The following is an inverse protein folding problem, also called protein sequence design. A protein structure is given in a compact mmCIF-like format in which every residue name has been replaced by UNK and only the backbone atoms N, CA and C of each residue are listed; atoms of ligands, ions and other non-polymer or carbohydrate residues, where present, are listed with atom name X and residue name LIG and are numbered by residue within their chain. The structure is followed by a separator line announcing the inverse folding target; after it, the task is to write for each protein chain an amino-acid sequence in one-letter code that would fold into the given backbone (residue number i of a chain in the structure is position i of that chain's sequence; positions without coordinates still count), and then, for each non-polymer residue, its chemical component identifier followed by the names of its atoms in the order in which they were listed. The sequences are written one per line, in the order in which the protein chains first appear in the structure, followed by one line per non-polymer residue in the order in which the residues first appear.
data_IF_584164158757
#
_entry.id   IF_584164158757
#
_cell.length_a   1.000
_cell.length_b   1.000
_cell.length_c   1.000
_cell.angle_alpha   90.00
_cell.angle_beta   90.00
_cell.angle_gamma   90.00
#
_symmetry.space_group_name_H-M   'P 1'
#
loop_
_entity.id
_entity.type
_entity.pdbx_description
1 polymer ?
#
# COMPACT_ATOMS: atom_id res chain seq x y z
N UNK A 1 -37.71 -20.28 -0.57
CA UNK A 1 -36.90 -19.77 -2.31
C UNK A 1 -37.19 -17.86 -2.55
N UNK A 2 -36.17 -17.22 -1.48
CA UNK A 2 -36.61 -15.60 -1.50
C UNK A 2 -35.41 -14.79 -1.14
N UNK A 3 -34.11 -15.84 -1.65
CA UNK A 3 -33.11 -14.84 -1.49
C UNK A 3 -32.25 -14.33 -2.68
N UNK A 4 -32.92 -14.91 -3.89
CA UNK A 4 -32.34 -14.26 -4.89
C UNK A 4 -32.98 -12.39 -5.15
N UNK A 5 -34.09 -12.08 -4.21
CA UNK A 5 -34.66 -10.70 -4.67
C UNK A 5 -33.94 -9.89 -3.62
N UNK A 6 -33.43 -10.18 -2.76
CA UNK A 6 -32.42 -9.60 -1.55
C UNK A 6 -31.22 -8.55 -2.23
N UNK A 7 -30.75 -9.69 -3.01
CA UNK A 7 -29.21 -9.52 -3.64
C UNK A 7 -29.25 -8.45 -4.78
N UNK A 8 -30.59 -8.45 -5.92
CA UNK A 8 -30.66 -7.20 -6.67
C UNK A 8 -31.25 -5.76 -6.26
N UNK A 9 -31.54 -5.87 -5.38
CA UNK A 9 -32.09 -4.95 -4.53
C UNK A 9 -30.99 -4.11 -3.73
N UNK A 10 -29.98 -4.84 -3.67
CA UNK A 10 -28.63 -4.32 -2.72
C UNK A 10 -27.52 -3.66 -3.91
N UNK A 11 -27.39 -3.99 -5.10
CA UNK A 11 -26.83 -4.28 -6.17
C UNK A 11 -27.31 -2.55 -6.80
N UNK A 12 -28.66 -2.50 -7.14
CA UNK A 12 -29.17 -1.29 -7.72
C UNK A 12 -29.11 0.31 -6.80
N UNK A 13 -28.68 1.01 -7.69
CA UNK A 13 -28.84 2.44 -6.36
C UNK A 13 -30.04 2.79 -6.85
N UNK A 14 -30.64 3.00 -5.67
CA UNK A 14 -32.13 3.19 -5.69
C UNK A 14 -32.52 4.55 -6.15
N UNK A 15 -33.27 5.09 -6.72
CA UNK A 15 -33.83 5.79 -7.64
C UNK A 15 -33.98 7.52 -7.10
N UNK A 16 -33.05 8.33 -7.86
CA UNK A 16 -33.19 9.69 -6.80
C UNK A 16 -34.82 9.97 -6.84
N UNK A 17 -35.99 9.76 -7.21
CA UNK A 17 -37.34 10.63 -6.85
C UNK A 17 -37.83 9.88 -5.78
N UNK A 18 -37.35 9.20 -4.92
CA UNK A 18 -37.72 8.84 -3.83
C UNK A 18 -37.24 9.47 -2.47
N UNK A 19 -37.94 10.28 -1.94
CA UNK A 19 -37.57 10.83 -0.79
C UNK A 19 -37.67 9.78 0.67
N UNK A 20 -36.48 9.39 0.33
CA UNK A 20 -36.24 8.10 2.02
C UNK A 20 -36.77 8.40 3.12
N UNK A 21 -37.42 8.18 3.63
CA UNK A 21 -37.80 8.02 5.33
C UNK A 21 -36.86 7.71 5.98
N UNK A 22 -36.72 8.91 6.82
CA UNK A 22 -35.13 8.27 8.18
C UNK A 22 -35.14 7.03 8.45
N UNK A 23 -36.24 6.06 8.51
CA UNK A 23 -36.10 4.42 8.38
C UNK A 23 -35.87 3.60 7.74
N UNK A 24 -36.25 4.13 6.21
CA UNK A 24 -35.53 3.70 4.93
C UNK A 24 -34.05 3.69 4.79
N UNK A 25 -33.77 4.81 4.91
CA UNK A 25 -32.23 5.55 4.85
C UNK A 25 -31.20 4.51 6.38
N UNK A 26 -32.33 3.83 7.30
CA UNK A 26 -30.93 3.71 8.23
C UNK A 26 -31.18 1.47 8.49
N UNK A 27 -32.17 1.39 6.85
CA UNK A 27 -32.45 -0.03 6.42
C UNK A 27 -30.82 -0.19 5.21
N UNK A 28 -31.04 0.86 4.61
CA UNK A 28 -30.35 0.83 3.58
C UNK A 28 -28.80 1.02 3.83
N UNK A 29 -28.14 1.95 5.25
CA UNK A 29 -27.60 1.93 6.03
C UNK A 29 -26.83 0.73 6.32
N UNK A 30 -27.80 -0.14 7.44
CA UNK A 30 -27.54 -1.88 7.92
C UNK A 30 -27.47 -2.66 6.56
N UNK A 31 -27.96 -2.20 5.73
CA UNK A 31 -27.42 -3.76 4.57
C UNK A 31 -26.53 -3.38 3.91
N UNK A 32 -25.49 -2.13 3.53
CA UNK A 32 -24.26 -1.61 2.98
C UNK A 32 -23.25 -2.26 4.43
N UNK A 33 -23.91 -1.93 5.14
CA UNK A 33 -22.53 -2.14 6.63
C UNK A 33 -22.69 -4.15 6.40
N UNK A 34 -23.87 -4.37 6.53
CA UNK A 34 -23.85 -6.03 6.16
C UNK A 34 -23.17 -6.73 5.19
N UNK A 35 -23.12 -5.81 3.77
CA UNK A 35 -21.85 -6.57 2.52
C UNK A 35 -20.77 -5.48 3.12
N UNK A 36 -20.09 -5.18 3.83
CA UNK A 36 -19.20 -4.18 3.89
C UNK A 36 -18.72 -5.19 5.20
N UNK A 37 -19.60 -5.81 5.98
CA UNK A 37 -18.61 -6.96 7.19
C UNK A 37 -18.31 -8.27 6.25
N UNK A 38 -19.32 -8.46 5.45
CA UNK A 38 -19.04 -9.95 4.66
C UNK A 38 -18.21 -9.72 3.69
N UNK A 39 -18.01 -8.90 3.08
CA UNK A 39 -16.57 -9.02 1.88
C UNK A 39 -15.45 -8.68 3.12
N UNK A 40 -15.07 -7.75 4.12
CA UNK A 40 -14.13 -7.92 5.07
C UNK A 40 -13.77 -9.15 5.43
N UNK A 41 -14.62 -10.39 6.03
CA UNK A 41 -14.67 -11.21 6.43
C UNK A 41 -14.38 -12.29 5.29
N UNK A 42 -14.67 -12.16 4.35
CA UNK A 42 -14.46 -13.12 3.22
C UNK A 42 -13.07 -13.21 2.86
N UNK A 43 -12.20 -11.52 2.86
CA UNK A 43 -11.41 -11.18 2.33
C UNK A 43 -10.36 -11.79 3.37
N UNK A 44 -10.40 -11.35 4.77
CA UNK A 44 -9.57 -12.21 5.56
C UNK A 44 -9.40 -13.52 5.78
N UNK A 45 -10.45 -14.87 5.33
CA UNK A 45 -10.49 -15.51 5.30
C UNK A 45 -9.20 -15.75 3.98
N UNK A 46 -9.57 -15.47 3.05
CA UNK A 46 -8.55 -15.55 1.63
C UNK A 46 -7.11 -15.09 1.96
N UNK A 47 -6.90 -13.80 2.60
CA UNK A 47 -5.90 -13.54 3.04
C UNK A 47 -5.09 -14.39 4.24
N UNK A 48 -5.65 -15.22 4.74
CA UNK A 48 -5.27 -15.89 6.01
C UNK A 48 -4.69 -17.04 5.28
N UNK A 49 -5.81 -17.63 4.05
CA UNK A 49 -5.23 -19.19 3.41
C UNK A 49 -3.77 -18.51 2.60
N UNK A 50 -3.68 -17.53 2.08
CA UNK A 50 -2.56 -16.80 1.11
C UNK A 50 -1.39 -16.32 1.92
N UNK A 51 -1.72 -16.28 3.39
CA UNK A 51 -0.63 -15.64 4.28
C UNK A 51 0.92 -15.84 3.64
N UNK A 52 1.45 -16.88 3.02
CA UNK A 52 2.44 -16.82 2.89
C UNK A 52 3.01 -15.84 1.45
N UNK A 53 2.29 -15.82 0.38
CA UNK A 53 2.80 -15.02 -0.51
C UNK A 53 2.80 -13.47 -0.10
N UNK A 54 1.36 -13.30 0.42
CA UNK A 54 1.64 -11.89 0.90
C UNK A 54 2.97 -11.60 1.79
N UNK A 55 3.03 -11.80 2.69
CA UNK A 55 4.24 -12.09 3.14
C UNK A 55 5.74 -11.58 2.51
N UNK A 56 5.28 -12.61 0.88
CA UNK A 56 7.14 -12.63 0.24
C UNK A 56 6.58 -11.09 -0.39
N UNK A 57 5.22 -10.35 -0.87
CA UNK A 57 5.20 -9.19 -1.15
C UNK A 57 5.66 -8.05 -0.52
N UNK A 58 5.38 -8.46 0.98
CA UNK A 58 5.68 -6.92 2.29
C UNK A 58 7.17 -7.37 2.31
N UNK A 59 8.23 -8.59 1.98
CA UNK A 59 9.38 -8.45 2.15
C UNK A 59 9.71 -7.72 0.53
N UNK A 60 9.84 -7.59 -0.35
CA UNK A 60 10.13 -7.24 -1.56
C UNK A 60 10.77 -5.86 -1.80
N UNK A 61 10.24 -4.77 -0.50
CA UNK A 61 10.63 -3.60 -0.42
C UNK A 61 12.22 -3.70 0.19
N UNK A 62 12.20 -4.58 1.49
CA UNK A 62 13.05 -4.63 2.33
C UNK A 62 14.15 -5.36 1.03
N UNK A 63 14.15 -6.75 0.38
CA UNK A 63 15.06 -7.25 -0.59
C UNK A 63 15.68 -6.22 -1.44
N UNK A 64 14.76 -4.88 -1.94
CA UNK A 64 15.84 -3.87 -2.91
C UNK A 64 16.45 -3.19 -2.29
N UNK A 65 15.96 -2.58 -0.85
CA UNK A 65 16.65 -1.86 -0.19
C UNK A 65 17.61 -2.62 0.51
N UNK A 66 18.11 -3.86 1.23
CA UNK A 66 19.36 -4.53 1.15
C UNK A 66 20.13 -4.62 -0.23
N UNK A 67 19.24 -4.79 -1.01
CA UNK A 67 20.59 -4.77 -2.27
C UNK A 67 20.83 -3.65 -2.87
N UNK A 68 20.55 -2.46 -2.48
CA UNK A 68 20.61 -0.84 -2.70
C UNK A 68 22.24 -1.24 -1.92
N UNK A 69 22.00 -1.22 -0.45
CA UNK A 69 22.80 -0.89 0.77
C UNK A 69 24.43 -2.12 0.53
N UNK A 70 23.85 -3.12 -0.06
CA UNK A 70 25.24 -3.52 0.06
C UNK A 70 26.31 -3.13 -1.48
N UNK A 71 25.53 -2.33 -2.41
CA UNK A 71 26.38 -1.43 -2.96
C UNK A 71 27.10 -0.25 -2.55
N UNK A 72 26.57 -0.20 -1.26
CA UNK A 72 27.25 1.15 -1.09
C UNK A 72 29.01 0.62 -0.39
N UNK A 73 29.71 1.25 -0.64
CA UNK A 73 30.89 1.24 -0.21
C UNK A 73 31.41 1.19 0.88
N UNK A 74 30.92 2.21 2.15
CA UNK A 74 30.95 2.71 3.01
C UNK A 74 30.31 1.91 4.35
N UNK A 75 29.59 1.07 4.18
CA UNK A 75 28.41 0.80 5.51
C UNK A 75 29.15 -0.82 5.82
N UNK A 76 29.18 -1.06 7.43
CA UNK A 76 29.16 -2.05 8.11
C UNK A 76 29.06 -3.18 7.58
N UNK A 77 27.83 -3.61 7.12
CA UNK A 77 27.12 -3.95 6.49
C UNK A 77 27.34 -4.33 4.77
N UNK A 78 28.39 -4.06 4.08
CA UNK A 78 28.91 -3.84 3.10
C UNK A 78 30.19 -4.09 2.86
N UNK A 79 31.11 -4.05 4.09
CA UNK A 79 32.37 -4.33 4.94
C UNK A 79 32.03 -6.34 5.01
N UNK A 80 31.26 -6.17 5.74
CA UNK A 80 30.77 -8.02 6.48
C UNK A 80 30.38 -8.67 5.06
N UNK A 81 29.61 -8.15 3.73
CA UNK A 81 29.26 -8.93 2.36
C UNK A 81 30.75 -9.09 1.85
N UNK A 82 31.70 -7.87 1.49
CA UNK A 82 32.57 -8.03 0.78
C UNK A 82 33.63 -9.30 1.26
N UNK A 83 34.07 -9.27 3.24
CA UNK A 83 34.73 -10.16 3.90
C UNK A 83 33.52 -11.70 3.30
N UNK A 84 32.26 -11.81 3.15
CA UNK A 84 32.07 -13.05 3.23
C UNK A 84 32.05 -13.77 1.69
N UNK A 85 31.87 -12.71 0.77
CA UNK A 85 32.34 -12.98 -0.84
C UNK A 85 33.76 -13.49 -1.02
N UNK A 86 34.47 -12.59 -0.46
CA UNK A 86 35.73 -12.80 -0.52
C UNK A 86 36.36 -14.70 -0.12
N UNK A 87 35.59 -15.04 1.59
CA UNK A 87 35.38 -16.04 1.92
C UNK A 87 34.87 -17.00 1.14
N UNK A 88 33.97 -16.93 0.35
CA UNK A 88 33.70 -17.91 -0.80
C UNK A 88 34.21 -17.51 -2.03
N UNK A 89 34.25 -16.82 -2.33
CA UNK A 89 35.43 -17.13 -3.41
C UNK A 89 36.81 -17.68 -3.25
N UNK A 90 37.05 -17.72 -2.29
CA UNK A 90 38.73 -18.51 -1.70
C UNK A 90 37.76 -19.62 -1.84
N UNK A 91 36.59 -20.09 -0.83
CA UNK A 91 35.99 -21.31 -0.80
C UNK A 91 35.78 -22.35 -2.43
N UNK A 92 35.24 -21.29 -3.00
CA UNK A 92 35.21 -21.84 -4.70
C UNK A 92 36.80 -22.21 -5.71
N UNK A 93 37.31 -21.59 -4.90
CA UNK A 93 38.93 -21.70 -5.77
C UNK A 93 39.18 -22.96 -5.06
N UNK A 94 39.60 -23.32 -3.38
CA UNK A 94 39.94 -24.28 -2.69
C UNK A 94 39.23 -25.84 -3.70
N UNK A 95 37.72 -25.24 -3.63
CA UNK A 95 36.96 -26.78 -4.31
C UNK A 95 37.32 -26.88 -5.58
N UNK A 96 37.75 -25.93 -6.55
CA UNK A 96 38.07 -26.48 -7.63
C UNK A 96 39.69 -26.61 -7.89
N UNK A 97 40.35 -26.21 -6.81
CA UNK A 97 42.11 -27.02 -6.61
C UNK A 97 41.81 -28.57 -6.48
N UNK A 98 40.95 -28.70 -5.44
CA UNK A 98 41.02 -29.68 -4.80
C UNK A 98 40.23 -30.88 -6.20
N UNK A 99 39.59 -30.52 -6.59
CA UNK A 99 38.61 -31.35 -7.88
C UNK A 99 39.68 -31.56 -8.78
N UNK A 100 40.70 -30.54 -9.29
CA UNK A 100 41.73 -30.83 -10.33
C UNK A 100 42.89 -31.95 -9.63
N UNK A 101 43.04 -31.54 -8.38
CA UNK A 101 44.19 -32.86 -7.88
C UNK A 101 43.62 -34.07 -7.67
N UNK A 102 42.34 -34.02 -7.49
CA UNK A 102 41.43 -35.38 -7.58
C UNK A 102 41.21 -35.99 -9.14
N UNK A 103 41.38 -35.29 -10.13
CA UNK A 103 41.63 -36.07 -11.41
C UNK A 103 42.80 -36.24 -11.85
N UNK A 104 43.86 -35.57 -11.06
CA UNK A 104 45.02 -36.41 -11.66
C UNK A 104 45.49 -37.70 -11.13
N UNK A 105 45.72 -38.15 -12.22
CA UNK A 105 45.97 -39.83 -12.45
C UNK A 105 46.71 -40.65 -11.31
N UNK A 106 47.83 -40.26 -10.86
CA UNK A 106 48.64 -40.89 -9.79
C UNK A 106 47.69 -41.31 -8.30
N UNK A 107 46.50 -41.19 -7.96
CA UNK A 107 46.16 -41.23 -6.61
C UNK A 107 45.41 -42.48 -6.24
N UNK A 108 45.63 -43.07 -5.50
CA UNK A 108 44.93 -44.41 -4.95
C UNK A 108 44.09 -44.40 -4.63
N UNK A 109 42.34 -45.20 -4.94
CA UNK A 109 41.15 -45.22 -4.39
C UNK A 109 40.82 -44.40 -3.34
N UNK A 110 41.49 -44.77 -2.07
CA UNK A 110 40.97 -44.24 -0.64
C UNK A 110 41.02 -42.59 -0.24
N UNK A 111 42.54 -42.27 -1.77
CA UNK A 111 42.76 -40.70 -1.68
C UNK A 111 41.76 -39.40 -2.61
N UNK A 112 41.45 -40.44 -3.65
CA UNK A 112 40.20 -40.21 -4.21
C UNK A 112 38.85 -39.62 -3.47
N UNK A 113 38.81 -40.56 -2.61
CA UNK A 113 37.30 -40.49 -2.05
C UNK A 113 37.45 -38.83 -1.01
N UNK A 114 38.99 -39.56 0.00
CA UNK A 114 38.75 -38.37 0.42
C UNK A 114 39.10 -36.84 0.03
N UNK A 115 39.61 -36.79 -1.07
CA UNK A 115 39.35 -35.34 -1.87
C UNK A 115 37.99 -35.08 -2.23
N UNK A 116 37.11 -36.25 -2.97
CA UNK A 116 36.02 -36.02 -3.38
C UNK A 116 34.94 -35.36 -2.00
N UNK A 117 35.14 -36.20 -1.00
CA UNK A 117 34.78 -35.59 0.39
C UNK A 117 34.76 -33.98 0.77
N UNK A 118 36.57 -33.67 1.01
CA UNK A 118 36.69 -32.49 0.87
C UNK A 118 36.23 -31.73 -0.23
N UNK A 119 36.21 -31.78 -1.42
CA UNK A 119 35.34 -31.14 -2.12
C UNK A 119 34.07 -30.48 -1.71
N UNK A 120 33.36 -31.88 -1.68
CA UNK A 120 31.72 -31.58 -1.32
C UNK A 120 31.57 -30.70 0.08
N UNK A 121 32.60 -30.85 0.73
CA UNK A 121 32.57 -30.32 2.32
C UNK A 121 32.53 -29.03 2.44
N UNK A 122 33.41 -28.60 1.30
CA UNK A 122 33.89 -26.77 1.14
C UNK A 122 32.75 -26.16 0.04
N UNK A 123 32.41 -27.22 -0.74
CA UNK A 123 30.91 -26.60 -1.76
C UNK A 123 30.27 -26.10 -0.70
N UNK A 124 29.79 -27.03 0.30
CA UNK A 124 28.46 -27.40 0.89
C UNK A 124 28.55 -26.19 2.29
N UNK A 125 29.62 -25.55 2.53
CA UNK A 125 30.22 -24.45 3.48
C UNK A 125 30.18 -23.57 2.64
N UNK A 126 30.32 -23.17 1.27
CA UNK A 126 30.39 -21.95 0.64
C UNK A 126 28.53 -21.70 0.06
N UNK A 127 28.46 -23.05 0.04
CA UNK A 127 26.68 -23.22 -0.35
C UNK A 127 25.86 -22.31 1.35
N UNK A 128 26.42 -22.86 2.17
CA UNK A 128 25.72 -22.23 3.71
C UNK A 128 25.96 -20.84 3.68
N UNK A 129 27.39 -20.14 3.34
CA UNK A 129 27.40 -19.06 3.33
C UNK A 129 26.64 -18.32 2.41
N UNK A 130 26.95 -19.06 1.10
CA UNK A 130 25.48 -18.39 0.05
C UNK A 130 23.73 -18.00 0.62
N UNK A 131 23.94 -19.24 1.22
CA UNK A 131 22.14 -19.34 1.81
C UNK A 131 21.94 -18.34 3.11
N UNK A 132 22.65 -18.10 3.65
CA UNK A 132 22.73 -16.97 4.55
C UNK A 132 22.78 -15.50 4.44
N UNK A 133 22.81 -15.23 3.17
CA UNK A 133 23.26 -13.80 2.31
C UNK A 133 21.81 -13.33 2.06
N UNK A 134 21.22 -14.28 1.63
CA UNK A 134 19.60 -14.51 1.10
C UNK A 134 18.59 -14.55 2.38
N UNK A 135 19.17 -14.59 3.27
CA UNK A 135 17.64 -14.52 4.54
C UNK A 135 17.63 -12.80 4.81
N UNK A 136 17.32 -11.81 4.35
CA UNK A 136 16.97 -10.51 4.63
C UNK A 136 15.20 -10.36 4.93
N UNK A 137 14.93 -11.72 5.49
CA UNK A 137 13.87 -11.98 6.26
C UNK A 137 13.62 -11.09 7.19
N UNK A 138 12.51 -10.49 7.80
CA UNK A 138 12.40 -9.34 9.19
C UNK A 138 13.11 -10.91 9.95
N UNK A 139 13.28 -10.27 11.28
CA UNK A 139 13.22 -11.40 13.11
C UNK A 139 12.42 -11.18 13.63
N UNK A 140 11.98 -12.30 14.12
CA UNK A 140 11.05 -12.51 15.28
C UNK A 140 11.15 -12.39 16.82
N UNK A 141 10.83 -11.74 17.46
CA UNK A 141 12.24 -11.80 19.08
C UNK A 141 10.88 -12.79 19.85
N UNK A 142 9.68 -13.09 19.78
CA UNK A 142 8.91 -13.68 20.50
C UNK A 142 8.42 -15.09 20.25
N UNK A 143 8.18 -16.40 20.78
CA UNK A 143 7.88 -17.49 20.58
C UNK A 143 6.04 -17.14 19.71
N UNK A 144 5.31 -16.45 20.07
CA UNK A 144 4.42 -16.47 19.47
C UNK A 144 3.86 -15.51 18.41
N UNK A 145 5.14 -14.36 18.40
CA UNK A 145 5.01 -13.18 16.96
C UNK A 145 5.04 -13.75 15.85
N UNK A 146 5.46 -14.92 15.49
CA UNK A 146 5.22 -15.37 14.00
C UNK A 146 3.94 -15.19 13.68
N UNK A 147 2.82 -16.01 14.82
CA UNK A 147 1.52 -16.17 14.55
C UNK A 147 0.54 -15.22 14.52
N UNK A 148 0.55 -14.22 15.63
CA UNK A 148 0.05 -12.86 15.78
C UNK A 148 0.19 -12.08 14.82
N UNK A 149 1.68 -12.43 13.79
CA UNK A 149 2.15 -10.97 12.62
C UNK A 149 1.23 -11.99 11.41
N UNK A 150 1.41 -13.33 11.25
CA UNK A 150 0.11 -14.07 9.98
C UNK A 150 -1.15 -13.11 10.13
N UNK A 151 -1.81 -13.33 11.19
CA UNK A 151 -3.32 -12.66 11.66
C UNK A 151 -3.50 -11.50 10.88
N UNK A 152 -2.23 -10.58 11.75
CA UNK A 152 -2.46 -9.14 11.53
C UNK A 152 -2.03 -8.95 10.00
N UNK A 153 -1.07 -9.49 9.50
CA UNK A 153 -0.84 -9.03 8.07
C UNK A 153 -2.17 -9.65 7.24
N UNK A 154 -2.47 -10.57 7.51
CA UNK A 154 -4.00 -11.22 6.64
C UNK A 154 -5.03 -10.61 7.12
N UNK A 155 -5.05 -9.76 8.16
CA UNK A 155 -6.79 -9.11 8.54
C UNK A 155 -6.00 -7.63 7.53
N UNK A 156 -4.58 -6.80 8.09
CA UNK A 156 -4.50 -5.57 7.11
C UNK A 156 -4.41 -5.46 5.68
N UNK A 157 -3.96 -6.54 5.02
CA UNK A 157 -4.28 -6.95 3.45
C UNK A 157 -5.95 -6.64 3.41
N UNK A 158 -6.72 -7.71 4.33
CA UNK A 158 -8.20 -7.86 3.80
C UNK A 158 -9.04 -6.60 4.14
N UNK A 159 -8.64 -5.70 4.90
CA UNK A 159 -8.80 -4.26 4.72
C UNK A 159 -8.32 -3.70 3.77
N UNK A 160 -7.39 -3.84 3.32
CA UNK A 160 -6.63 -2.94 1.89
C UNK A 160 -7.30 -3.45 0.96
N UNK A 161 -7.75 -4.75 0.63
CA UNK A 161 -8.58 -5.03 -0.58
C UNK A 161 -9.90 -5.24 -0.42
N UNK A 162 -10.63 -4.79 0.55
CA UNK A 162 -11.79 -4.61 0.85
C UNK A 162 -12.21 -2.90 0.98
N UNK A 163 -11.17 -2.39 1.08
CA UNK A 163 -11.33 -0.47 1.41
C UNK A 163 -11.75 0.13 0.19
N UNK A 164 -11.84 -0.51 -1.46
CA UNK A 164 -12.48 -0.13 -2.69
C UNK A 164 -13.73 -0.03 -2.62
N UNK A 165 -14.11 -1.48 -2.00
CA UNK A 165 -15.68 -1.78 -1.76
C UNK A 165 -16.17 -0.92 -0.67
N UNK A 166 -15.71 -0.98 0.64
CA UNK A 166 -15.94 0.39 1.37
C UNK A 166 -16.24 1.39 0.98
N UNK A 167 -15.18 2.43 0.10
CA UNK A 167 -14.98 3.22 -0.43
C UNK A 167 -16.44 3.66 -1.35
N UNK A 168 -16.76 2.19 -2.21
CA UNK A 168 -17.96 2.28 -2.97
C UNK A 168 -18.86 2.12 -2.10
N UNK A 169 -19.40 1.60 -1.46
CA UNK A 169 -20.64 1.62 -0.51
C UNK A 169 -20.92 3.05 0.54
N UNK A 170 -19.56 3.18 0.69
CA UNK A 170 -19.74 4.81 1.54
C UNK A 170 -19.91 5.95 0.45
N UNK A 171 -19.78 5.95 -0.53
CA UNK A 171 -19.67 6.95 -1.88
C UNK A 171 -21.29 6.72 -2.38
N UNK A 172 -21.42 5.70 -2.55
CA UNK A 172 -22.59 5.32 -2.48
C UNK A 172 -24.15 5.18 -2.23
N UNK A 173 -24.12 5.55 -0.23
CA UNK A 173 -24.96 5.60 0.63
C UNK A 173 -25.21 7.17 0.66
N UNK A 174 -23.86 7.95 0.46
CA UNK A 174 -24.11 9.47 0.23
C UNK A 174 -24.47 9.99 -0.83
N UNK A 175 -24.21 9.00 -1.94
CA UNK A 175 -24.91 9.60 -3.21
C UNK A 175 -26.50 10.25 -3.01
N UNK A 176 -27.20 9.96 -2.59
CA UNK A 176 -28.77 10.06 -2.63
C UNK A 176 -28.88 11.82 -1.57
N UNK A 177 -28.15 12.29 -1.30
CA UNK A 177 -27.89 13.62 -0.61
C UNK A 177 -27.79 14.35 -1.80
N UNK A 178 -27.19 14.14 -3.44
CA UNK A 178 -27.04 15.20 -4.23
C UNK A 178 -28.39 15.51 -4.83
N UNK A 179 -28.20 16.63 -5.69
CA UNK A 179 -29.52 17.18 -6.51
C UNK A 179 -29.26 16.30 -8.11
N UNK A 180 -30.57 16.14 -8.47
CA UNK A 180 -30.53 15.58 -9.93
C UNK A 180 -29.71 15.60 -10.86
N UNK A 181 -29.34 16.85 -10.79
CA UNK A 181 -28.64 17.25 -12.20
C UNK A 181 -27.26 16.90 -11.49
N UNK A 182 -26.94 16.64 -10.65
CA UNK A 182 -25.61 16.70 -10.30
C UNK A 182 -25.17 14.93 -10.24
N UNK A 183 -25.61 14.21 -10.39
CA UNK A 183 -25.54 12.71 -11.44
C UNK A 183 -24.44 12.00 -11.59
N UNK A 184 -23.78 13.29 -13.09
CA UNK A 184 -22.39 13.38 -13.25
C UNK A 184 -21.56 13.06 -12.23
N UNK A 185 -21.20 14.22 -11.07
CA UNK A 185 -20.11 14.17 -10.14
C UNK A 185 -20.14 12.85 -9.12
N UNK A 186 -21.60 12.49 -8.78
CA UNK A 186 -21.61 11.65 -7.77
C UNK A 186 -21.37 10.21 -8.85
N UNK A 187 -21.24 10.12 -9.74
CA UNK A 187 -20.49 9.06 -10.64
C UNK A 187 -18.92 8.83 -10.83
N UNK A 188 -18.71 10.20 -10.58
CA UNK A 188 -17.25 10.30 -10.73
C UNK A 188 -16.71 9.75 -8.80
N UNK A 189 -17.46 10.41 -8.11
CA UNK A 189 -17.07 9.74 -6.74
C UNK A 189 -17.37 8.87 -6.22
N UNK A 190 -18.27 7.94 -6.42
CA UNK A 190 -18.48 6.41 -6.47
C UNK A 190 -18.03 5.71 -7.17
N UNK A 191 -17.11 5.89 -8.49
CA UNK A 191 -16.38 5.24 -9.11
C UNK A 191 -14.75 5.53 -8.97
N UNK A 192 -14.82 6.71 -8.85
CA UNK A 192 -13.56 7.64 -8.80
C UNK A 192 -12.54 6.85 -7.85
N UNK A 193 -13.26 6.64 -6.38
CA UNK A 193 -12.63 6.56 -5.22
C UNK A 193 -12.20 5.03 -5.03
N UNK A 194 -12.76 3.99 -5.49
CA UNK A 194 -11.56 3.05 -5.67
C UNK A 194 -10.36 2.52 -6.22
N UNK A 195 -10.54 3.24 -7.67
CA UNK A 195 -9.67 3.54 -8.44
C UNK A 195 -8.47 4.45 -7.92
N UNK A 196 -8.77 5.90 -7.19
CA UNK A 196 -7.69 6.67 -6.38
C UNK A 196 -7.42 5.90 -5.61
N UNK A 197 -8.06 5.33 -4.88
CA UNK A 197 -7.42 4.12 -3.64
C UNK A 197 -6.47 3.26 -4.29
N UNK A 198 -6.95 2.48 -4.65
CA UNK A 198 -5.78 1.65 -5.66
C UNK A 198 -4.48 2.46 -6.20
N UNK A 199 -4.67 3.47 -6.87
CA UNK A 199 -3.48 4.51 -7.13
C UNK A 199 -2.63 4.56 -6.17
N UNK A 200 -2.96 5.08 -4.80
CA UNK A 200 -2.25 5.67 -3.87
C UNK A 200 -1.73 4.56 -3.17
N UNK A 201 -2.29 3.80 -3.02
CA UNK A 201 -1.44 2.37 -2.52
C UNK A 201 -0.49 1.58 -3.51
N UNK A 202 -1.12 2.02 -4.86
CA UNK A 202 0.55 1.69 -6.13
C UNK A 202 1.50 2.41 -5.25
N UNK A 203 1.22 4.34 -5.21
CA UNK A 203 2.21 4.61 -5.36
C UNK A 203 3.27 4.58 -4.04
N UNK A 204 2.08 4.12 -2.77
CA UNK A 204 2.89 3.93 -2.03
C UNK A 204 3.86 2.34 -1.77
N UNK A 205 3.53 1.58 -2.57
CA UNK A 205 3.99 0.14 -2.67
C UNK A 205 5.73 0.96 -3.54
N UNK A 206 5.35 1.63 -4.44
CA UNK A 206 6.34 1.49 -5.66
C UNK A 206 7.38 2.67 -5.35
N UNK A 207 6.70 3.77 -5.02
CA UNK A 207 7.71 4.81 -4.44
C UNK A 207 7.71 5.59 -3.30
N UNK A 208 7.11 5.35 -2.52
CA UNK A 208 7.40 5.62 -0.81
C UNK A 208 7.74 4.55 -0.21
N UNK A 209 7.70 3.92 -0.22
CA UNK A 209 8.08 2.32 0.53
C UNK A 209 9.55 1.60 0.14
N UNK A 210 9.94 1.80 -0.89
CA UNK A 210 10.89 1.46 -1.45
C UNK A 210 11.95 2.77 -0.93
N UNK A 211 12.01 3.88 -0.79
CA UNK A 211 12.82 5.18 -0.87
C UNK A 211 13.00 5.06 0.99
N UNK A 212 11.74 4.92 1.82
CA UNK A 212 11.71 5.34 3.25
C UNK A 212 12.47 4.01 3.63
N UNK A 213 12.47 2.78 3.60
CA UNK A 213 12.72 1.76 3.59
C UNK A 213 14.82 1.75 3.42
N UNK A 214 14.46 1.72 2.50
CA UNK A 214 16.22 2.53 1.76
C UNK A 214 17.06 3.84 3.08
N UNK A 215 16.33 4.65 2.85
CA UNK A 215 16.43 5.81 3.83
C UNK A 215 16.98 5.25 5.02
N UNK A 216 15.66 4.68 6.13
CA UNK A 216 15.92 3.82 7.45
C UNK A 216 17.29 3.16 7.68
N UNK A 217 17.10 2.09 6.88
CA UNK A 217 18.23 1.07 6.76
C UNK A 217 19.91 2.08 6.62
N UNK A 218 19.79 3.11 5.73
CA UNK A 218 21.21 3.73 5.30
C UNK A 218 21.16 4.84 6.55
N UNK A 219 20.24 5.01 7.15
CA UNK A 219 20.63 5.89 8.20
C UNK A 219 21.17 5.54 9.59
N UNK A 220 22.24 6.37 9.45
CA UNK A 220 23.47 5.80 11.06
C UNK A 220 23.92 4.53 10.81
N UNK A 221 23.84 3.64 9.24
CA UNK A 221 24.50 2.73 9.13
C UNK A 221 26.00 2.52 9.64
N UNK A 222 26.67 3.04 10.13
CA UNK A 222 27.99 3.19 10.74
C UNK A 222 27.98 2.81 11.91
N UNK A 223 26.94 3.46 12.67
CA UNK A 223 27.02 3.30 14.12
C UNK A 223 25.79 2.13 14.71
N UNK A 224 25.33 1.80 14.05
CA UNK A 224 23.92 0.58 14.44
C UNK A 224 23.87 -0.23 13.46
N UNK A 225 24.05 -1.65 14.13
CA UNK A 225 23.36 -3.11 13.55
C UNK A 225 21.63 -2.88 13.29
N UNK A 226 21.22 -2.76 12.14
CA UNK A 226 19.85 -2.68 11.86
C UNK A 226 19.20 -4.01 11.81
N UNK A 227 18.71 -4.97 12.99
CA UNK A 227 17.85 -5.78 12.80
C UNK A 227 16.38 -5.62 12.97
N UNK A 228 16.17 -5.69 11.62
CA UNK A 228 14.27 -5.09 11.09
C UNK A 228 13.44 -6.31 11.99
N UNK A 229 12.87 -6.15 12.78
CA UNK A 229 12.09 -6.53 13.54
C UNK A 229 10.53 -7.06 12.48
N UNK A 230 10.59 -8.02 12.31
CA UNK A 230 8.95 -8.18 11.74
C UNK A 230 7.47 -7.69 12.38
N UNK A 231 7.37 -6.98 13.44
CA UNK A 231 6.23 -6.42 14.02
C UNK A 231 6.48 -5.23 13.47
N UNK A 232 7.41 -4.63 13.87
CA UNK A 232 7.81 -3.15 13.35
C UNK A 232 7.34 -2.54 11.24
N UNK A 233 7.93 -3.55 10.89
CA UNK A 233 8.36 -3.52 9.73
C UNK A 233 6.83 -3.94 8.94
N UNK A 234 5.84 -5.10 9.17
CA UNK A 234 4.95 -5.10 8.75
C UNK A 234 4.15 -3.69 9.16
N UNK A 235 3.86 -3.24 10.02
CA UNK A 235 3.12 -2.63 10.46
C UNK A 235 2.93 -1.49 9.91
N UNK A 236 4.49 -0.87 9.86
CA UNK A 236 5.36 0.35 8.98
C UNK A 236 4.19 0.27 7.39
N UNK A 237 4.69 -1.23 6.52
CA UNK A 237 4.39 -1.21 5.24
C UNK A 237 3.10 -0.54 5.21
N UNK A 238 2.50 -1.55 5.88
CA UNK A 238 0.46 -1.91 5.86
C UNK A 238 0.21 -0.49 5.94
N UNK A 239 0.42 0.09 7.04
CA UNK A 239 -0.09 1.51 7.51
C UNK A 239 0.31 2.74 6.49
N UNK A 240 1.69 2.57 6.29
CA UNK A 240 2.16 3.76 4.92
C UNK A 240 0.90 3.38 3.92
N UNK A 241 1.10 2.32 3.15
CA UNK A 241 0.17 1.82 2.03
C UNK A 241 -1.62 2.29 2.07
N UNK A 242 -1.87 1.65 3.28
CA UNK A 242 -3.49 2.69 3.74
C UNK A 242 -3.80 3.88 4.08
N UNK A 243 -2.84 4.24 4.90
CA UNK A 243 -2.74 5.66 4.99
C UNK A 243 -2.47 6.58 3.63
N UNK A 244 -1.86 6.19 3.13
CA UNK A 244 -1.46 6.66 1.64
C UNK A 244 -3.06 6.68 0.39
N UNK A 245 -3.31 5.26 0.79
CA UNK A 245 -4.40 5.39 0.16
C UNK A 245 -5.54 6.07 0.24
N UNK A 246 -6.01 6.44 1.17
CA UNK A 246 -6.75 7.21 1.96
C UNK A 246 -6.47 8.96 1.73
N UNK A 247 -5.11 9.10 1.88
CA UNK A 247 -5.34 10.01 1.86
C UNK A 247 -5.19 10.74 -0.01
N UNK A 248 -5.15 9.97 -1.11
CA UNK A 248 -5.45 10.27 -2.53
C UNK A 248 -7.20 10.42 -2.40
N UNK A 249 -7.69 10.04 -1.62
CA UNK A 249 -9.24 10.43 -0.97
C UNK A 249 -9.53 11.82 -1.18
N UNK A 250 -8.69 12.70 -0.90
CA UNK A 250 -8.54 14.21 -0.94
C UNK A 250 -9.45 14.74 -2.04
N UNK A 251 -9.25 14.67 -3.36
CA UNK A 251 -9.88 15.53 -4.06
C UNK A 251 -11.28 15.48 -4.44
N UNK A 252 -11.60 13.89 -4.03
CA UNK A 252 -12.92 13.55 -4.29
C UNK A 252 -13.42 13.92 -3.16
N UNK A 253 -13.31 13.97 -1.41
CA UNK A 253 -13.28 14.61 -0.79
C UNK A 253 -13.83 16.28 -0.89
N UNK A 254 -13.01 16.67 -1.44
CA UNK A 254 -13.28 18.38 -1.24
C UNK A 254 -14.54 18.26 -2.68
N UNK A 255 -14.19 17.59 -3.77
CA UNK A 255 -15.68 17.57 -4.61
C UNK A 255 -16.85 17.23 -3.98
N UNK A 256 -16.69 15.98 -3.08
CA UNK A 256 -18.18 16.10 -2.58
C UNK A 256 -18.54 16.89 -1.39
N UNK A 257 -17.77 17.89 -0.70
CA UNK A 257 -17.93 18.87 0.15
C UNK A 257 -18.45 20.33 -0.53
N UNK A 258 -17.97 20.36 -1.73
CA UNK A 258 -17.81 21.71 -2.64
C UNK A 258 -19.70 21.05 -3.41
N UNK A 259 -19.93 19.84 -3.76
CA UNK A 259 -21.18 19.23 -4.09
C UNK A 259 -22.31 19.33 -3.70
N UNK A 260 -22.06 19.56 -1.73
CA UNK A 260 -23.20 19.50 -1.06
C UNK A 260 -23.68 20.75 -0.24
N UNK A 261 -22.63 21.73 -0.92
CA UNK A 261 -22.60 23.11 -0.33
C UNK A 261 -21.88 23.37 0.32
N UNK A 262 -21.09 23.02 1.41
CA UNK A 262 -20.28 22.90 2.74
C UNK A 262 -19.23 24.13 2.15
N UNK A 263 -18.37 23.58 1.23
CA UNK A 263 -17.53 24.63 1.11
C UNK A 263 -17.42 25.03 -0.53
N UNK A 264 -17.03 26.29 -0.62
CA UNK A 264 -16.43 26.31 -2.25
C UNK A 264 -15.21 26.49 -2.82
N UNK A 265 -15.11 26.26 -3.75
CA UNK A 265 -13.89 26.36 -5.03
C UNK A 265 -13.18 27.58 -4.40
N UNK A 266 -13.83 28.64 -4.42
CA UNK A 266 -12.93 30.29 -4.27
C UNK A 266 -12.14 30.08 -2.64
N UNK A 267 -13.21 29.29 -1.86
CA UNK A 267 -12.74 29.43 -0.01
C UNK A 267 -11.49 28.53 -0.09
N UNK A 268 -11.28 27.21 -1.54
CA UNK A 268 -10.26 26.08 -1.36
C UNK A 268 -9.29 26.89 -1.45
N UNK A 269 -9.52 27.95 -2.54
CA UNK A 269 -8.28 28.32 -3.20
C UNK A 269 -7.46 29.65 -2.28
N UNK A 270 -8.52 30.40 -1.77
CA UNK A 270 -8.19 31.55 -0.32
C UNK A 270 -7.41 30.67 0.18
N UNK A 271 -7.69 29.29 1.09
CA UNK A 271 -7.32 29.07 1.99
C UNK A 271 -5.73 27.65 1.79
N UNK A 272 -5.19 27.77 0.30
CA UNK A 272 -3.93 27.31 -0.20
C UNK A 272 -2.85 27.27 1.12
N UNK A 273 -2.70 27.67 1.46
CA UNK A 273 -1.21 28.30 2.46
C UNK A 273 -1.81 27.04 3.45
N UNK A 274 -2.97 27.36 3.92
CA UNK A 274 -3.37 26.66 5.46
C UNK A 274 -3.19 25.03 4.92
N UNK A 275 -4.18 25.08 3.69
CA UNK A 275 -4.00 23.02 3.32
C UNK A 275 -2.85 22.86 2.86
N UNK A 276 -1.74 23.86 2.39
CA UNK A 276 -0.39 23.01 2.20
C UNK A 276 0.49 22.64 3.62
N UNK A 277 0.26 23.40 4.64
CA UNK A 277 0.65 23.10 6.47
C UNK A 277 -0.28 21.98 6.65
N UNK A 278 -1.38 21.73 6.07
CA UNK A 278 -2.26 20.55 7.00
C UNK A 278 -1.93 19.35 5.93
N UNK A 279 -1.41 19.46 4.81
CA UNK A 279 -1.07 18.14 4.18
C UNK A 279 0.43 18.18 4.71
N UNK A 280 1.51 19.03 5.00
CA UNK A 280 2.75 18.88 5.53
C UNK A 280 2.51 18.22 7.11
N UNK A 281 1.61 18.06 7.72
CA UNK A 281 1.25 18.36 9.22
C UNK A 281 0.88 16.57 8.89
N UNK A 282 0.01 16.14 8.01
CA UNK A 282 -0.81 14.69 7.36
C UNK A 282 0.37 13.92 6.79
N UNK A 283 0.84 14.40 5.90
CA UNK A 283 2.57 13.85 5.68
C UNK A 283 3.61 13.43 6.66
N UNK A 284 3.71 14.29 7.99
CA UNK A 284 4.43 14.37 8.89
C UNK A 284 3.80 13.24 9.59
N UNK A 285 2.74 12.95 10.03
CA UNK A 285 1.87 12.01 10.26
C UNK A 285 2.39 10.48 10.31
N UNK A 286 2.19 10.19 8.51
CA UNK A 286 2.08 9.07 8.44
C UNK A 286 3.50 8.02 8.94
N UNK A 287 3.49 6.76 9.24
CA UNK A 287 4.87 6.20 9.63
C UNK A 287 5.70 6.30 8.16
N UNK A 288 7.13 6.36 9.28
CA UNK A 288 8.63 6.79 8.37
C UNK A 288 8.52 7.70 8.24
N UNK A 289 8.73 8.75 9.88
CA UNK A 289 9.15 10.03 9.71
C UNK A 289 10.53 11.21 9.83
N UNK A 290 10.78 10.02 8.37
CA UNK A 290 11.86 10.90 7.83
C UNK A 290 11.60 11.86 6.58
N UNK A 291 12.51 13.26 6.93
CA UNK A 291 12.22 14.04 6.11
C UNK A 291 12.07 13.99 4.39
N UNK A 292 13.37 12.61 3.82
CA UNK A 292 12.77 12.52 2.65
C UNK A 292 11.72 11.87 2.27
N UNK A 293 11.13 10.84 2.84
CA UNK A 293 10.02 9.75 2.35
C UNK A 293 8.58 10.93 2.60
N UNK A 294 8.62 12.01 3.54
CA UNK A 294 7.54 13.10 3.98
C UNK A 294 7.49 14.09 2.58
N UNK A 295 9.11 14.96 1.88
CA UNK A 295 8.85 15.79 1.06
C UNK A 295 8.12 14.37 -0.08
N UNK A 296 8.53 13.58 -0.39
CA UNK A 296 8.20 12.81 -1.45
C UNK A 296 6.65 11.96 -1.31
N UNK A 297 6.00 12.62 -0.22
CA UNK A 297 4.40 12.14 -0.01
C UNK A 297 4.18 13.11 -0.45
N UNK A 298 4.90 14.65 0.10
CA UNK A 298 4.13 15.75 0.16
C UNK A 298 3.57 16.08 -1.51
N UNK A 299 4.76 16.00 -2.41
CA UNK A 299 4.55 16.30 -3.36
C UNK A 299 3.31 15.92 -4.22
N UNK A 300 2.97 14.26 -4.03
CA UNK A 300 1.42 14.00 -5.04
C UNK A 300 0.14 15.03 -3.95
N UNK A 301 -0.06 14.66 -2.67
CA UNK A 301 -1.03 15.38 -1.92
C UNK A 301 -0.89 16.74 -2.27
N UNK A 302 -0.38 17.49 -2.64
CA UNK A 302 0.16 19.09 -3.04
C UNK A 302 -0.73 19.14 -4.37
N UNK A 303 -0.41 18.06 -5.69
CA UNK A 303 -0.85 17.77 -6.73
C UNK A 303 -2.53 17.56 -6.97
N UNK A 304 -2.63 16.48 -5.73
CA UNK A 304 -3.72 15.60 -5.58
C UNK A 304 -5.28 17.28 -5.21
N UNK A 305 -4.52 18.21 -4.42
CA UNK A 305 -5.39 19.20 -3.61
C UNK A 305 -5.66 20.01 -4.87
N UNK A 306 -4.22 20.60 -5.65
CA UNK A 306 -4.76 21.53 -6.62
C UNK A 306 -5.71 20.71 -7.75
N UNK A 307 -5.92 19.33 -8.07
CA UNK A 307 -6.76 18.81 -8.59
C UNK A 307 -8.18 19.14 -8.03
N UNK A 308 -8.20 18.51 -7.01
CA UNK A 308 -9.22 18.97 -6.03
C UNK A 308 -9.63 20.02 -6.14
N UNK A 309 -9.20 21.66 -5.90
CA UNK A 309 -9.82 22.62 -6.63
C UNK A 309 -10.29 22.95 -7.79
N UNK A 310 -9.72 22.25 -9.06
CA UNK A 310 -9.80 21.95 -10.26
C UNK A 310 -11.18 21.39 -10.33
N UNK A 311 -11.66 20.21 -9.85
CA UNK A 311 -12.98 19.29 -10.28
C UNK A 311 -13.82 20.24 -9.60
N UNK A 312 -13.49 20.65 -8.56
CA UNK A 312 -14.56 21.22 -7.55
C UNK A 312 -15.36 22.72 -8.31
N UNK A 313 -14.37 23.41 -8.99
CA UNK A 313 -14.72 24.39 -9.96
C UNK A 313 -15.30 23.94 -11.15
N UNK A 314 -15.48 22.54 -11.76
CA UNK A 314 -16.13 22.94 -13.08
C UNK A 314 -17.54 21.85 -12.20
N UNK A 315 -17.75 21.39 -10.98
CA UNK A 315 -18.84 20.62 -10.23
C UNK A 315 -19.65 22.69 -10.27
N UNK A 316 -19.02 23.41 -9.34
CA UNK A 316 -19.56 24.58 -9.51
C UNK A 316 -20.02 25.08 -10.41
N UNK A 317 -19.38 25.54 -11.12
CA UNK A 317 -19.86 26.18 -13.13
C UNK A 317 -21.15 25.34 -13.65
N UNK A 318 -20.77 24.01 -13.45
CA UNK A 318 -21.52 23.16 -14.09
C UNK A 318 -23.46 23.35 -12.95
N UNK A 319 -22.92 23.45 -11.97
CA UNK A 319 -24.33 23.34 -11.40
C UNK A 319 -24.92 25.38 -11.58
N UNK A 320 -24.03 26.06 -11.43
CA UNK A 320 -24.66 27.39 -11.54
C UNK A 320 -25.53 28.09 -12.93
N UNK A 321 -24.66 27.05 -14.06
CA UNK A 321 -25.03 26.77 -15.42
C UNK A 321 -26.36 26.21 -15.45
N UNK A 322 -26.27 24.89 -14.82
CA UNK A 322 -27.66 24.49 -14.83
C UNK A 322 -28.90 25.50 -14.21
N UNK A 323 -28.77 25.78 -13.06
CA UNK A 323 -29.31 26.80 -12.47
C UNK A 323 -30.21 27.78 -13.20
N UNK A 324 -29.62 28.90 -13.92
CA UNK A 324 -29.23 29.28 -14.88
C UNK A 324 -30.48 28.66 -16.22
N UNK A 325 -30.49 27.99 -16.67
CA UNK A 325 -31.03 27.02 -17.41
C UNK A 325 -32.48 27.46 -17.29
N UNK A 326 -33.06 26.31 -16.07
CA UNK A 326 -33.92 26.42 -15.25
C UNK A 326 -34.67 27.42 -15.29
N UNK A 327 -33.76 28.90 -14.34
CA UNK A 327 -34.50 30.50 -14.78
C UNK A 327 -34.91 30.11 -16.09
N UNK A 328 -34.23 30.36 -16.75
CA UNK A 328 -35.04 30.84 -18.52
C UNK A 328 -35.71 30.34 -18.99
N UNK A 329 -36.09 28.95 -18.82
CA UNK A 329 -37.33 28.11 -18.96
C UNK A 329 -38.72 28.04 -18.30
N UNK A 330 -38.33 28.59 -16.79
CA UNK A 330 -39.43 28.82 -16.23
C UNK A 330 -39.53 30.79 -16.50
N UNK A 331 -39.13 31.67 -16.81
CA UNK A 331 -39.33 33.01 -17.34
C UNK A 331 -39.50 32.81 -18.72
N UNK A 332 -40.04 32.00 -19.89
CA UNK A 332 -40.08 31.69 -20.87
C UNK A 332 -41.58 31.08 -21.16
N UNK A 333 -42.20 30.71 -19.72
CA UNK A 333 -43.95 30.44 -19.97
C UNK A 333 -44.68 31.03 -19.35
N UNK A 334 -44.13 32.42 -18.84
CA UNK A 334 -45.22 33.66 -18.75
C UNK A 334 -45.38 34.58 -19.81
#
# INVERSE_FOLDING_TARGET
MSSRGTLKKVLKPVGHDERLTLVEHLDELRTRLIVCLCALALAFAVCLWQSRPLLSVLNQPLARAANKAQRAPTSLSGREERLRRTIREALDGQARALAELARAGSLSASQRQALSDAVRETRSAARRLAARDQDTRPVTLGLGEPFTQTLLVAFQFALLFTLPVLLYQAWAFIAPAFAPNERRAIRLLVVGAPALFVAGVAFAYVVVLPTAVAFLQQFNAGAFDALVQASSYYHFVLITALATGLLFQLPLAMVGLVALGVLSSEQLRSNRRIAIVVLAVLAALLPGTDPITTLIEMVPMVLLFELGIVLSRIVERRRARAARLAEASAGGSA
#
